data_IF_460829020163
#
_entry.id   IF_460829020163
#
_cell.length_a   1.000
_cell.length_b   1.000
_cell.length_c   1.000
_cell.angle_alpha   90.00
_cell.angle_beta   90.00
_cell.angle_gamma   90.00
#
_symmetry.space_group_name_H-M   'P 1'
#
loop_
_entity.id
_entity.type
_entity.pdbx_description
1 polymer ?
#
# COMPACT_ATOMS: atom_id res chain seq x y z
N UNK A 1 16.93 -14.53 19.88
CA UNK A 1 15.94 -15.20 20.44
C UNK A 1 15.57 -14.31 21.97
N UNK A 2 14.86 -13.16 21.70
CA UNK A 2 14.58 -13.07 22.87
C UNK A 2 13.07 -13.77 23.45
N UNK A 3 12.43 -14.50 24.15
CA UNK A 3 11.32 -14.72 25.31
C UNK A 3 11.10 -13.52 26.38
N UNK A 4 10.34 -12.40 26.17
CA UNK A 4 9.67 -11.80 27.02
C UNK A 4 8.35 -11.90 28.01
N UNK A 5 8.70 -12.66 29.13
CA UNK A 5 7.27 -13.06 29.63
C UNK A 5 6.71 -11.73 30.57
N UNK A 6 5.55 -11.34 30.33
CA UNK A 6 4.99 -10.37 30.77
C UNK A 6 4.14 -10.82 31.66
N UNK A 7 3.92 -10.71 33.02
CA UNK A 7 2.95 -11.37 34.06
C UNK A 7 2.21 -9.86 34.12
N UNK A 8 0.83 -9.47 34.23
CA UNK A 8 0.33 -8.81 34.13
C UNK A 8 -0.94 -8.90 35.61
N UNK A 9 -0.51 -8.54 36.56
CA UNK A 9 -1.66 -8.50 37.62
C UNK A 9 -2.60 -7.10 37.60
N UNK A 10 -4.01 -7.24 37.54
CA UNK A 10 -5.51 -6.49 37.60
C UNK A 10 -5.72 -5.77 39.25
N UNK A 11 -5.39 -6.18 40.18
CA UNK A 11 -5.65 -6.69 41.41
C UNK A 11 -4.93 -6.53 42.47
N UNK A 12 -3.64 -6.45 42.84
CA UNK A 12 -2.99 -6.41 43.75
C UNK A 12 -3.61 -6.39 45.20
N UNK A 13 -4.43 -6.90 45.79
CA UNK A 13 -4.31 -6.94 46.93
C UNK A 13 -5.24 -8.16 47.45
N UNK A 14 -5.17 -8.97 47.98
CA UNK A 14 -5.17 -10.64 48.55
C UNK A 14 -4.69 -11.51 47.94
N UNK A 15 -3.26 -12.70 48.14
CA UNK A 15 -2.94 -13.63 48.66
C UNK A 15 -4.24 -14.84 48.04
N UNK A 16 -4.55 -15.67 47.47
CA UNK A 16 -5.46 -16.66 47.09
C UNK A 16 -4.52 -17.22 46.06
N UNK A 17 -4.15 -18.75 46.25
CA UNK A 17 -3.59 -19.43 45.18
C UNK A 17 -4.26 -19.85 44.38
N UNK A 18 -4.99 -18.87 43.69
CA UNK A 18 -5.97 -19.23 42.53
C UNK A 18 -5.87 -18.87 41.42
N UNK A 19 -5.44 -20.17 40.44
CA UNK A 19 -5.35 -20.31 39.03
C UNK A 19 -4.70 -18.93 38.04
N UNK A 20 -3.50 -19.14 37.83
CA UNK A 20 -2.94 -18.31 36.78
C UNK A 20 -3.36 -18.67 35.68
N UNK A 21 -4.09 -17.54 34.48
CA UNK A 21 -4.04 -18.39 33.13
C UNK A 21 -2.45 -17.48 32.74
N UNK A 22 -1.22 -18.48 32.21
CA UNK A 22 -0.40 -17.98 31.58
C UNK A 22 -1.21 -17.52 29.96
N UNK A 23 -0.88 -16.39 29.18
CA UNK A 23 -1.11 -15.97 28.39
C UNK A 23 0.28 -16.05 27.02
N UNK A 24 0.02 -17.22 26.88
CA UNK A 24 1.51 -16.91 25.34
C UNK A 24 1.59 -15.99 24.42
N UNK A 25 1.73 -15.07 23.85
CA UNK A 25 1.39 -14.41 22.65
C UNK A 25 3.12 -14.29 21.96
N UNK A 26 2.80 -15.60 20.78
CA UNK A 26 3.51 -15.07 19.77
C UNK A 26 3.57 -14.00 19.19
N UNK A 27 4.43 -13.15 19.29
CA UNK A 27 5.00 -12.06 18.58
C UNK A 27 5.67 -12.76 17.77
N UNK A 28 5.18 -12.77 16.00
CA UNK A 28 5.87 -12.86 15.05
C UNK A 28 6.67 -11.43 15.13
N UNK A 29 7.96 -11.07 14.94
CA UNK A 29 8.34 -9.41 14.76
C UNK A 29 8.30 -9.79 12.82
N UNK A 30 7.76 -8.84 12.46
CA UNK A 30 7.20 -8.59 11.16
C UNK A 30 8.42 -8.61 10.51
N UNK A 31 8.45 -9.44 9.35
CA UNK A 31 10.44 -9.93 9.07
C UNK A 31 10.18 -8.24 7.88
N UNK A 32 11.54 -8.46 8.52
CA UNK A 32 12.09 -6.83 7.87
C UNK A 32 11.65 -6.81 6.57
N UNK A 33 11.34 -5.75 5.56
CA UNK A 33 10.77 -5.31 4.43
C UNK A 33 11.78 -5.11 4.17
N UNK A 34 12.07 -4.93 3.14
CA UNK A 34 12.86 -4.40 2.04
C UNK A 34 12.85 -3.19 1.98
N UNK A 35 14.21 -2.18 2.20
CA UNK A 35 14.17 -0.90 2.67
C UNK A 35 13.37 -0.23 1.51
N UNK A 36 13.26 -0.74 0.11
CA UNK A 36 12.58 0.00 -1.06
C UNK A 36 12.00 -0.94 -2.11
N UNK A 37 10.80 -0.68 -2.39
CA UNK A 37 10.41 -1.65 -3.74
C UNK A 37 10.69 -0.97 -5.14
N UNK A 38 11.15 -2.40 -5.72
CA UNK A 38 11.40 -2.37 -7.23
C UNK A 38 10.12 -2.13 -8.03
N UNK A 39 10.14 -1.08 -8.89
CA UNK A 39 8.92 -1.73 -10.14
C UNK A 39 8.95 -1.34 -11.28
N UNK A 40 8.08 -1.88 -12.24
CA UNK A 40 8.21 -1.52 -13.28
C UNK A 40 7.00 -0.41 -14.08
N UNK A 41 6.90 0.80 -14.66
CA UNK A 41 6.26 1.35 -15.43
C UNK A 41 5.88 1.04 -16.80
N UNK A 42 4.72 0.55 -16.74
CA UNK A 42 4.20 0.22 -18.13
C UNK A 42 2.99 1.08 -18.61
N UNK A 43 3.20 1.48 -19.87
CA UNK A 43 1.77 2.25 -20.63
C UNK A 43 0.59 1.38 -20.49
N UNK A 44 -0.21 1.58 -20.23
CA UNK A 44 -1.78 0.92 -20.09
C UNK A 44 -2.74 1.55 -19.19
N UNK A 45 -4.14 1.35 -19.23
CA UNK A 45 -4.92 1.71 -18.49
C UNK A 45 -6.25 0.81 -18.57
N UNK A 46 -7.03 0.45 -17.43
CA UNK A 46 -8.33 -0.09 -17.49
C UNK A 46 -9.17 0.43 -17.94
N UNK A 47 -10.19 -0.29 -18.83
CA UNK A 47 -11.17 0.11 -19.78
C UNK A 47 -12.50 0.62 -18.85
N UNK A 48 -12.78 0.24 -17.60
CA UNK A 48 -13.24 1.28 -16.85
C UNK A 48 -13.02 0.63 -15.20
N UNK A 49 -12.06 2.07 -15.13
CA UNK A 49 -11.44 1.80 -13.82
C UNK A 49 -11.83 1.43 -12.09
N UNK A 50 -13.20 2.13 -12.65
CA UNK A 50 -13.64 2.50 -10.91
C UNK A 50 -14.24 0.98 -11.12
N UNK A 51 -14.16 -0.20 -12.02
CA UNK A 51 -15.07 -1.69 -10.67
C UNK A 51 -13.74 -2.26 -10.96
N UNK A 52 -14.16 -3.62 -10.23
CA UNK A 52 -13.48 -4.65 -9.82
C UNK A 52 -13.60 -5.84 -10.70
N UNK A 53 -13.47 -6.29 -11.82
CA UNK A 53 -13.85 -7.08 -12.85
C UNK A 53 -12.96 -8.42 -13.25
N UNK A 54 -13.15 -9.30 -13.67
CA UNK A 54 -12.76 -10.64 -14.33
C UNK A 54 -11.54 -9.68 -15.47
N UNK A 55 -12.58 -9.32 -16.17
CA UNK A 55 -11.54 -9.05 -17.13
C UNK A 55 -9.96 -8.26 -17.45
N UNK A 56 -10.31 -7.38 -15.81
CA UNK A 56 -9.20 -7.13 -15.41
C UNK A 56 -7.54 -8.16 -15.53
N UNK A 57 -8.30 -9.02 -15.15
CA UNK A 57 -7.13 -10.29 -15.27
C UNK A 57 -6.14 -10.67 -16.42
N UNK A 58 -7.08 -9.95 -17.67
CA UNK A 58 -6.30 -10.99 -19.26
C UNK A 58 -5.55 -9.67 -19.17
N UNK A 59 -5.72 -8.14 -18.65
CA UNK A 59 -4.47 -7.05 -19.19
C UNK A 59 -3.46 -7.27 -17.67
N UNK A 60 -3.96 -7.86 -16.67
CA UNK A 60 -3.03 -7.73 -15.43
C UNK A 60 -1.88 -9.11 -15.99
N UNK A 61 -2.33 -10.12 -16.55
CA UNK A 61 -1.34 -11.51 -17.06
C UNK A 61 -0.57 -10.98 -18.07
N UNK A 62 -1.03 -10.17 -19.36
CA UNK A 62 -0.44 -9.71 -20.09
C UNK A 62 0.87 -9.17 -19.23
N UNK A 63 1.16 -7.93 -18.46
CA UNK A 63 1.86 -7.26 -17.62
C UNK A 63 2.61 -8.14 -16.58
N UNK A 64 1.94 -9.45 -16.13
CA UNK A 64 2.36 -9.74 -15.27
C UNK A 64 4.08 -10.65 -15.65
N UNK A 65 3.69 -11.15 -17.20
CA UNK A 65 4.63 -11.59 -17.75
C UNK A 65 5.33 -11.11 -18.72
N UNK A 66 5.14 -9.74 -18.70
CA UNK A 66 6.47 -8.73 -19.08
C UNK A 66 7.22 -7.94 -17.90
N UNK A 67 6.66 -8.44 -16.83
CA UNK A 67 7.59 -7.60 -15.34
C UNK A 67 8.83 -7.84 -15.00
N UNK A 68 9.72 -7.85 -14.98
CA UNK A 68 10.79 -8.03 -14.37
C UNK A 68 11.17 -8.91 -13.36
N UNK A 69 11.50 -10.28 -13.23
CA UNK A 69 11.36 -10.72 -12.27
C UNK A 69 11.92 -10.40 -10.78
N UNK A 70 12.66 -9.12 -10.82
CA UNK A 70 12.75 -8.37 -9.59
C UNK A 70 12.15 -7.47 -9.11
N UNK A 71 11.47 -7.33 -10.20
CA UNK A 71 10.35 -6.31 -10.02
C UNK A 71 8.93 -6.26 -8.73
N UNK A 72 8.99 -5.83 -8.33
CA UNK A 72 7.29 -6.47 -7.05
C UNK A 72 6.19 -5.90 -7.34
N UNK A 73 6.06 -4.55 -8.24
CA UNK A 73 4.77 -4.47 -8.65
C UNK A 73 5.24 -3.64 -10.18
N UNK A 74 3.95 -3.54 -11.46
CA UNK A 74 3.41 -2.77 -12.42
C UNK A 74 2.94 -1.74 -12.06
N UNK A 75 3.33 -0.51 -12.31
CA UNK A 75 2.57 0.67 -12.34
C UNK A 75 2.39 1.35 -13.74
N UNK A 76 1.11 1.45 -13.70
CA UNK A 76 0.36 1.76 -15.28
C UNK A 76 0.82 3.17 -15.72
N UNK A 77 0.56 3.71 -16.57
CA UNK A 77 0.54 5.24 -17.12
C UNK A 77 -0.27 5.38 -18.03
N UNK A 78 -1.20 6.23 -18.53
CA UNK A 78 -1.94 6.07 -19.61
C UNK A 78 -1.20 6.79 -21.20
N UNK A 79 -2.05 7.22 -22.17
CA UNK A 79 -1.32 7.48 -23.38
C UNK A 79 -1.12 9.14 -23.06
N UNK A 80 -1.32 9.83 -22.19
CA UNK A 80 -1.43 11.12 -22.03
C UNK A 80 -0.02 11.03 -21.43
N UNK A 81 0.66 10.29 -20.92
CA UNK A 81 1.90 9.93 -19.99
C UNK A 81 1.05 9.82 -18.08
N UNK A 82 -0.05 10.13 -18.10
CA UNK A 82 -0.17 10.30 -16.51
C UNK A 82 -0.06 9.06 -15.73
N UNK A 83 0.42 9.06 -14.77
CA UNK A 83 0.41 7.89 -14.11
C UNK A 83 -0.66 7.49 -13.19
N UNK A 84 -1.55 6.52 -13.13
CA UNK A 84 -2.47 5.82 -12.76
C UNK A 84 -2.77 5.28 -11.67
N UNK A 85 -2.25 3.76 -12.04
CA UNK A 85 -2.35 2.46 -10.44
C UNK A 85 -1.49 1.80 -10.70
N UNK A 86 -1.26 0.67 -9.48
CA UNK A 86 -0.80 -0.66 -10.28
C UNK A 86 -1.23 -1.25 -10.65
N UNK A 87 -0.97 -2.87 -10.76
CA UNK A 87 -1.80 -3.98 -11.08
C UNK A 87 -2.46 -4.73 -9.86
N UNK A 88 -1.92 -4.17 -8.52
CA UNK A 88 -2.43 -4.47 -6.98
C UNK A 88 -2.81 -3.49 -6.24
N UNK A 89 -2.71 -2.64 -6.76
CA UNK A 89 -2.69 -1.22 -5.32
C UNK A 89 -2.92 0.28 -6.37
N UNK A 90 -3.33 1.37 -5.35
CA UNK A 90 -3.57 2.34 -5.70
C UNK A 90 -1.94 2.87 -5.50
N UNK A 91 -2.12 3.82 -6.97
CA UNK A 91 -0.68 4.38 -6.82
C UNK A 91 -0.54 5.61 -5.62
N UNK A 92 0.38 6.39 -5.19
CA UNK A 92 0.61 7.13 -4.03
C UNK A 92 2.34 7.82 -4.38
N UNK A 93 2.32 9.43 -4.54
CA UNK A 93 3.70 9.30 -4.70
C UNK A 93 3.87 11.35 -3.93
N UNK A 94 4.88 11.18 -2.87
CA UNK A 94 5.01 12.59 -2.15
C UNK A 94 6.22 13.37 -3.15
N UNK A 95 5.62 14.75 -3.54
CA UNK A 95 6.32 15.27 -4.27
C UNK A 95 6.07 16.88 -3.61
N UNK A 96 7.44 17.63 -3.25
CA UNK A 96 7.44 19.01 -2.48
C UNK A 96 6.18 19.40 -1.43
N UNK A 97 6.69 18.29 -0.81
CA UNK A 97 5.58 18.24 0.69
C UNK A 97 4.14 17.96 0.80
N UNK A 98 3.96 17.34 -0.61
CA UNK A 98 2.28 17.24 -1.13
C UNK A 98 2.28 15.30 -1.53
N UNK A 99 1.37 15.36 -0.90
CA UNK A 99 1.02 13.69 -1.18
C UNK A 99 0.28 13.44 -2.69
N UNK A 100 0.57 13.26 -3.84
CA UNK A 100 -0.42 12.98 -4.74
C UNK A 100 -0.64 11.95 -5.07
N UNK A 101 -2.17 11.64 -5.86
CA UNK A 101 -2.56 10.06 -6.20
C UNK A 101 -3.10 10.33 -7.38
N UNK A 102 -3.55 9.71 -8.36
CA UNK A 102 -4.97 9.60 -9.70
C UNK A 102 -5.96 10.51 -8.99
N UNK A 103 -6.82 10.71 -10.04
CA UNK A 103 -7.77 11.22 -9.97
C UNK A 103 -9.07 9.91 -10.03
N UNK A 104 -10.29 10.48 -9.31
CA UNK A 104 -10.73 9.05 -9.02
C UNK A 104 -11.82 8.38 -10.12
N UNK A 105 -11.58 8.96 -10.93
CA UNK A 105 -12.04 8.44 -12.49
C UNK A 105 -11.06 7.95 -13.33
N UNK A 106 -9.84 7.74 -12.90
CA UNK A 106 -8.68 7.18 -13.41
C UNK A 106 -8.41 5.98 -12.92
N UNK A 107 -8.88 5.19 -11.68
CA UNK A 107 -8.39 4.25 -10.74
C UNK A 107 -9.36 3.93 -10.47
N UNK A 108 -8.96 2.63 -9.43
CA UNK A 108 -10.01 1.97 -9.01
C UNK A 108 -10.29 2.41 -7.51
N UNK A 109 -11.63 2.82 -7.10
CA UNK A 109 -11.81 3.62 -5.73
C UNK A 109 -11.54 2.36 -4.72
N UNK A 110 -10.10 2.74 -4.57
CA UNK A 110 -9.57 1.15 -3.46
C UNK A 110 -9.88 1.64 -1.59
N UNK A 111 -10.16 1.07 -1.13
CA UNK A 111 -10.33 1.14 0.58
C UNK A 111 -9.31 1.60 0.70
N UNK A 112 -8.14 1.07 1.04
CA UNK A 112 -7.42 1.53 1.38
C UNK A 112 -6.73 2.96 0.75
N UNK A 113 -6.95 3.26 -0.54
CA UNK A 113 -6.76 5.07 -0.97
C UNK A 113 -7.71 5.85 -0.50
N UNK A 114 -9.29 5.31 -0.11
CA UNK A 114 -9.62 6.28 0.71
C UNK A 114 -9.35 6.71 2.36
N UNK A 115 -9.21 5.35 2.61
CA UNK A 115 -8.66 5.38 4.21
C UNK A 115 -7.70 6.39 4.26
N UNK A 116 -6.44 6.59 3.58
CA UNK A 116 -5.17 7.22 2.91
C UNK A 116 -5.34 8.73 2.94
N UNK A 117 -6.80 8.85 2.21
CA UNK A 117 -6.85 10.20 1.92
C UNK A 117 -7.91 10.92 3.33
N UNK A 118 -8.60 10.68 4.03
CA UNK A 118 -9.32 10.45 4.73
C UNK A 118 -8.22 10.92 6.21
N UNK A 119 -7.59 10.22 6.60
CA UNK A 119 -6.01 10.30 7.12
C UNK A 119 -5.38 11.23 6.82
N UNK A 120 -5.15 11.79 5.29
CA UNK A 120 -4.49 13.15 5.24
C UNK A 120 -5.16 14.51 5.59
N UNK A 121 -6.72 14.28 5.32
CA UNK A 121 -7.55 15.23 5.17
C UNK A 121 -7.62 15.38 7.17
N UNK A 122 -7.57 14.33 8.13
CA UNK A 122 -7.91 14.57 9.75
C UNK A 122 -6.23 15.36 10.11
N UNK A 123 -5.80 14.83 9.53
CA UNK A 123 -3.51 14.60 10.18
C UNK A 123 -3.32 16.30 9.33
N UNK A 124 -3.95 17.39 8.55
CA UNK A 124 -3.75 18.14 7.85
C UNK A 124 -2.72 18.07 6.79
N UNK A 125 -2.50 16.51 6.18
CA UNK A 125 -1.57 16.72 5.18
C UNK A 125 -2.03 16.42 4.19
N UNK A 126 -0.85 18.24 3.02
CA UNK A 126 -1.74 17.80 1.94
C UNK A 126 -1.56 17.30 1.08
N UNK A 127 -2.63 16.95 0.36
CA UNK A 127 -3.17 15.78 -0.76
C UNK A 127 -3.63 16.48 -1.82
N UNK A 128 -3.14 16.08 -2.89
CA UNK A 128 -4.05 16.63 -4.26
C UNK A 128 -4.12 15.47 -5.17
N UNK A 129 -5.66 14.97 -5.49
CA UNK A 129 -5.88 14.36 -6.50
C UNK A 129 -5.68 14.90 -7.91
N UNK A 130 -4.44 14.38 -8.39
CA UNK A 130 -4.02 14.99 -9.65
C UNK A 130 -2.99 14.06 -10.61
N UNK A 131 -2.63 14.90 -11.65
CA UNK A 131 -2.02 13.77 -12.80
C UNK A 131 -0.85 14.18 -12.33
N UNK A 132 0.00 13.11 -12.20
CA UNK A 132 1.02 13.03 -12.24
C UNK A 132 1.97 12.49 -13.96
N UNK A 133 2.80 13.05 -14.60
CA UNK A 133 3.38 12.97 -15.59
C UNK A 133 4.87 12.35 -15.44
N UNK A 134 4.83 11.41 -16.16
CA UNK A 134 6.07 9.53 -15.83
C UNK A 134 6.84 10.16 -16.63
N UNK A 135 7.26 11.57 -17.31
CA UNK A 135 8.10 11.90 -18.30
C UNK A 135 8.69 12.85 -17.27
N UNK A 136 8.30 13.55 -16.36
CA UNK A 136 8.43 14.55 -15.64
C UNK A 136 9.78 14.26 -14.94
N UNK A 137 9.66 13.36 -13.92
CA UNK A 137 10.57 12.75 -12.68
C UNK A 137 11.29 11.69 -13.25
N UNK A 138 12.48 11.66 -12.91
CA UNK A 138 13.19 11.12 -13.51
C UNK A 138 13.74 9.85 -12.33
N UNK A 139 13.24 10.66 -10.83
CA UNK A 139 13.95 9.63 -9.57
C UNK A 139 12.54 9.90 -8.84
N UNK A 140 11.48 9.03 -8.52
CA UNK A 140 10.45 9.10 -7.70
C UNK A 140 10.79 8.31 -6.44
N UNK A 141 10.52 8.92 -5.69
CA UNK A 141 10.80 8.17 -4.04
C UNK A 141 9.09 7.67 -3.87
N UNK A 142 9.15 6.53 -4.48
CA UNK A 142 7.19 5.72 -4.71
C UNK A 142 7.12 5.09 -3.12
N UNK A 143 5.86 4.91 -2.68
CA UNK A 143 5.72 4.98 -1.94
C UNK A 143 4.65 3.59 -1.89
N UNK A 144 4.98 2.37 -2.20
CA UNK A 144 3.90 1.27 -2.32
C UNK A 144 3.57 0.73 -1.27
N UNK A 145 2.53 1.24 -0.65
CA UNK A 145 1.97 0.17 0.70
C UNK A 145 1.10 -1.10 0.27
N UNK A 146 1.58 -2.17 0.18
CA UNK A 146 1.13 -3.45 0.08
C UNK A 146 1.02 -3.80 1.36
N UNK A 147 -0.40 -3.79 1.75
CA UNK A 147 -0.81 -4.97 3.00
C UNK A 147 -0.99 -6.66 2.61
N UNK A 148 -0.09 -7.10 2.79
CA UNK A 148 -0.53 -8.77 2.72
C UNK A 148 -1.51 -8.95 3.85
N UNK A 149 -2.41 -9.30 3.09
CA UNK A 149 -3.49 -9.95 4.35
C UNK A 149 -3.22 -11.22 4.63
#
# INVERSE_FOLDING_TARGET
>A
MVMITLTWDMNSTVDTLEKYYSILCYIKCLPKHQDHVQIDMMCGERKTPNIKYADVFQVRDKFLKLKNENSHEVVLFNESNQITEGLSCNFFCFLNNTLYTAKDELVLKGTIREQIINLCERENIKLKKDFIDIKRYSQIRIFIYMFNN
#
